data_IF_107302397938
#
_entry.id   IF_107302397938
#
_cell.length_a   1.000
_cell.length_b   1.000
_cell.length_c   1.000
_cell.angle_alpha   90.00
_cell.angle_beta   90.00
_cell.angle_gamma   90.00
#
_symmetry.space_group_name_H-M   'P 1'
#
loop_
_entity.id
_entity.type
_entity.pdbx_description
1 polymer ?
#
# COMPACT_ATOMS: atom_id res chain seq x y z
N UNK A 1 -7.68 -5.20 -11.78
CA UNK A 1 -8.09 -5.23 -10.11
C UNK A 1 -8.91 -5.01 -9.46
N UNK A 2 -8.87 -5.26 -8.33
CA UNK A 2 -10.12 -5.58 -7.46
C UNK A 2 -10.82 -4.11 -6.83
N UNK A 3 -11.83 -3.74 -6.55
CA UNK A 3 -12.04 -2.43 -5.41
C UNK A 3 -13.28 -3.10 -4.23
N UNK A 4 -12.67 -2.31 -3.27
CA UNK A 4 -13.61 -2.95 -2.29
C UNK A 4 -13.98 -1.66 -1.56
N UNK A 5 -15.08 -1.65 -0.44
CA UNK A 5 -15.59 -0.72 0.51
C UNK A 5 -14.53 -0.18 1.55
N UNK A 6 -14.10 -1.27 2.04
CA UNK A 6 -13.28 -1.18 3.79
C UNK A 6 -11.80 -1.73 3.58
N UNK A 7 -11.03 -1.49 4.34
CA UNK A 7 -9.96 -1.70 4.36
C UNK A 7 -9.40 -3.24 4.92
N UNK A 8 -10.16 -3.24 5.69
CA UNK A 8 -10.48 -4.90 5.93
C UNK A 8 -10.89 -6.00 5.47
N UNK A 9 -11.48 -5.73 4.70
CA UNK A 9 -12.34 -6.51 2.93
C UNK A 9 -10.71 -6.50 2.00
N UNK A 10 -10.21 -5.32 1.75
CA UNK A 10 -8.70 -5.38 1.11
C UNK A 10 -8.08 -6.23 1.71
N UNK A 11 -7.81 -5.91 3.15
CA UNK A 11 -6.66 -6.97 3.53
C UNK A 11 -6.78 -8.24 3.17
N UNK A 12 -7.92 -8.86 3.71
CA UNK A 12 -8.55 -10.09 3.50
C UNK A 12 -8.64 -10.79 2.26
N UNK A 13 -8.81 -9.82 0.87
CA UNK A 13 -8.85 -10.61 -0.31
C UNK A 13 -7.69 -10.37 -0.90
N UNK A 14 -6.74 -9.08 -0.48
CA UNK A 14 -4.81 -9.36 -1.21
C UNK A 14 -4.81 -10.79 -0.37
N UNK A 15 -4.52 -10.84 1.13
CA UNK A 15 -4.00 -12.51 1.71
C UNK A 15 -4.84 -13.63 0.77
N UNK A 16 -6.06 -13.47 0.68
CA UNK A 16 -6.78 -14.83 0.03
C UNK A 16 -6.17 -14.78 -1.34
N UNK A 17 -5.56 -14.04 -2.18
CA UNK A 17 -5.57 -13.93 -3.34
C UNK A 17 -3.81 -14.55 -3.48
N UNK A 18 -2.91 -13.95 -2.31
CA UNK A 18 -1.66 -14.52 -2.00
C UNK A 18 -1.69 -16.03 -1.23
N UNK A 19 -2.55 -15.91 -0.68
CA UNK A 19 -2.62 -17.68 -0.19
C UNK A 19 -2.78 -18.75 -1.59
N UNK A 20 -4.08 -18.27 -1.55
CA UNK A 20 -4.90 -19.75 -2.53
C UNK A 20 -4.95 -19.41 -4.10
N UNK A 21 -4.26 -18.51 -4.56
CA UNK A 21 -4.22 -18.30 -6.11
C UNK A 21 -2.88 -18.13 -6.10
N UNK A 22 -2.05 -17.46 -5.37
CA UNK A 22 -0.22 -17.35 -5.60
C UNK A 22 0.44 -18.29 -5.03
N UNK A 23 -0.40 -19.37 -4.24
CA UNK A 23 0.33 -20.11 -3.52
C UNK A 23 1.86 -19.81 -2.24
N UNK A 24 1.42 -18.34 -2.16
CA UNK A 24 2.65 -17.48 -1.19
C UNK A 24 2.34 -17.71 0.15
N UNK A 25 2.83 -17.96 0.92
CA UNK A 25 2.22 -18.12 2.24
C UNK A 25 3.64 -17.41 3.35
N UNK A 26 4.75 -16.77 2.52
CA UNK A 26 5.77 -15.70 3.41
C UNK A 26 4.51 -14.21 3.15
N UNK A 27 5.26 -13.37 4.20
CA UNK A 27 4.63 -12.14 4.57
C UNK A 27 4.89 -11.57 3.29
N UNK A 28 5.58 -11.51 2.73
CA UNK A 28 5.78 -11.02 1.48
C UNK A 28 6.66 -11.55 0.17
N UNK A 29 6.47 -11.90 -1.35
CA UNK A 29 7.12 -12.67 -2.25
C UNK A 29 7.69 -11.61 -3.09
N UNK A 30 8.64 -12.24 -4.36
CA UNK A 30 8.82 -11.62 -5.36
C UNK A 30 7.81 -11.81 -6.01
N UNK A 31 7.47 -10.92 -7.05
CA UNK A 31 6.05 -10.41 -8.07
C UNK A 31 5.03 -9.86 -7.53
N UNK A 32 4.98 -9.70 -5.82
CA UNK A 32 4.12 -9.11 -5.47
C UNK A 32 3.55 -7.49 -5.25
N UNK A 33 2.55 -7.09 -5.75
CA UNK A 33 2.77 -5.79 -6.06
C UNK A 33 2.04 -5.26 -4.51
N UNK A 34 2.68 -3.98 -4.15
CA UNK A 34 2.16 -3.13 -3.25
C UNK A 34 1.96 -1.70 -3.62
N UNK A 35 1.31 -1.30 -2.75
CA UNK A 35 0.88 0.57 -2.54
C UNK A 35 1.33 1.12 -1.70
N UNK A 36 1.97 2.43 -1.78
CA UNK A 36 2.82 3.25 -0.58
C UNK A 36 2.34 3.92 -0.46
N UNK A 37 2.07 3.81 1.16
CA UNK A 37 0.74 4.56 1.80
C UNK A 37 1.24 6.06 2.19
N UNK A 38 2.16 6.18 2.66
CA UNK A 38 2.84 7.92 2.11
C UNK A 38 4.51 8.06 1.68
N UNK A 39 3.87 9.68 1.50
CA UNK A 39 4.97 9.86 1.05
C UNK A 39 6.31 10.08 1.30
N UNK A 40 7.25 9.67 0.17
CA UNK A 40 8.91 9.42 0.69
C UNK A 40 9.60 10.29 -0.36
N UNK A 41 10.70 10.98 0.26
CA UNK A 41 11.81 11.82 -0.25
C UNK A 41 12.73 11.02 -0.02
N UNK A 42 13.30 9.93 0.29
CA UNK A 42 14.53 9.26 0.90
C UNK A 42 15.17 8.58 0.03
N UNK A 43 14.29 7.71 -0.59
CA UNK A 43 15.27 6.33 -1.91
C UNK A 43 15.17 7.04 -2.91
N UNK A 44 15.04 8.08 -3.97
CA UNK A 44 15.04 8.30 -5.27
C UNK A 44 15.64 9.65 -4.93
N UNK A 45 16.95 9.55 -5.85
CA UNK A 45 17.11 10.39 -6.28
C UNK A 45 16.49 12.22 -7.01
N UNK A 46 16.90 13.08 -6.90
CA UNK A 46 16.81 14.54 -7.17
C UNK A 46 16.10 14.26 -8.88
N UNK A 47 16.80 13.70 -9.43
CA UNK A 47 16.79 13.51 -10.79
C UNK A 47 16.00 12.50 -11.34
N UNK A 48 15.22 11.73 -10.56
CA UNK A 48 14.35 10.86 -10.89
C UNK A 48 13.06 11.66 -11.71
N UNK A 49 13.01 11.07 -12.42
CA UNK A 49 11.47 11.40 -13.14
C UNK A 49 10.04 11.61 -12.29
N UNK A 50 9.98 10.41 -11.23
CA UNK A 50 9.10 10.51 -10.57
C UNK A 50 9.15 11.76 -8.78
N UNK A 51 10.53 12.23 -9.07
CA UNK A 51 10.82 12.80 -7.66
C UNK A 51 10.69 12.43 -6.53
N UNK A 52 9.77 12.42 -6.10
CA UNK A 52 9.60 11.79 -4.59
C UNK A 52 8.85 10.47 -5.27
N UNK A 53 8.50 9.23 -4.06
CA UNK A 53 7.52 8.36 -3.79
C UNK A 53 6.07 8.96 -3.17
N UNK A 54 5.17 8.79 -4.14
CA UNK A 54 4.10 9.63 -3.52
C UNK A 54 3.25 8.24 -2.87
N UNK A 55 2.29 8.97 -1.90
CA UNK A 55 1.18 8.09 -1.42
C UNK A 55 0.22 7.47 -2.79
N UNK A 56 0.23 6.40 -2.34
CA UNK A 56 -0.92 5.43 -3.62
C UNK A 56 0.22 5.07 -4.97
N UNK A 57 1.34 5.03 -4.81
CA UNK A 57 2.34 4.79 -5.85
C UNK A 57 2.29 3.49 -5.55
N UNK A 58 1.80 2.46 -7.14
CA UNK A 58 2.22 1.08 -6.76
C UNK A 58 3.48 0.78 -7.44
N UNK A 59 4.05 -0.39 -6.17
CA UNK A 59 5.30 -1.00 -7.50
C UNK A 59 4.96 -2.43 -6.94
N UNK A 60 6.34 -3.18 -7.54
CA UNK A 60 6.35 -4.48 -7.82
C UNK A 60 7.41 -4.92 -7.16
N UNK A 61 7.74 -6.16 -6.20
CA UNK A 61 9.18 -6.32 -5.45
C UNK A 61 9.53 -7.40 -6.96
N UNK A 62 10.75 -7.14 -7.14
CA UNK A 62 11.65 -7.57 -8.07
C UNK A 62 12.36 -8.58 -7.62
N UNK A 63 12.84 -8.79 -6.22
CA UNK A 63 13.46 -9.12 -5.28
C UNK A 63 13.87 -9.28 -4.15
N UNK A 64 13.99 -9.85 -3.12
CA UNK A 64 14.43 -10.02 -1.54
C UNK A 64 15.18 -10.59 -1.11
N UNK A 65 16.24 -9.62 -0.74
CA UNK A 65 17.26 -10.12 0.08
C UNK A 65 17.00 -10.68 1.34
N UNK A 66 16.35 -9.77 2.07
CA UNK A 66 16.27 -9.99 3.84
C UNK A 66 14.69 -9.65 4.56
N UNK A 67 14.35 -10.29 5.20
CA UNK A 67 13.21 -9.58 6.17
C UNK A 67 13.28 -9.90 7.32
N UNK A 68 13.17 -9.21 8.49
CA UNK A 68 14.07 -8.96 9.29
C UNK A 68 13.15 -8.46 10.57
N UNK A 69 13.01 -8.23 11.82
CA UNK A 69 12.80 -7.60 13.30
C UNK A 69 13.96 -6.51 13.45
N UNK A 70 13.22 -5.14 13.66
CA UNK A 70 14.22 -4.17 14.03
C UNK A 70 13.07 -2.82 14.78
N UNK A 71 13.20 -2.34 15.57
CA UNK A 71 12.71 -1.44 16.37
C UNK A 71 11.25 -2.13 16.80
N UNK A 72 10.91 -3.17 17.24
CA UNK A 72 9.39 -3.72 17.19
C UNK A 72 8.95 -3.19 15.65
N UNK A 73 8.98 -3.70 15.00
CA UNK A 73 9.13 -3.70 13.94
C UNK A 73 9.83 -4.34 12.33
N UNK A 74 8.88 -5.48 11.52
CA UNK A 74 8.87 -6.12 10.48
C UNK A 74 9.20 -5.23 9.46
N UNK A 75 10.73 -5.46 8.58
CA UNK A 75 10.89 -4.74 7.51
C UNK A 75 11.58 -5.93 6.53
N UNK A 76 11.48 -5.82 5.31
CA UNK A 76 11.98 -6.34 4.36
C UNK A 76 12.69 -5.58 3.29
N UNK A 77 14.30 -6.04 3.07
CA UNK A 77 15.57 -5.32 2.31
C UNK A 77 15.07 -5.73 0.87
N UNK A 78 14.51 -5.39 -0.71
CA UNK A 78 14.07 -5.64 -1.75
C UNK A 78 14.68 -4.72 -2.72
N UNK A 79 14.66 -5.11 -3.81
CA UNK A 79 14.71 -4.37 -5.03
C UNK A 79 12.89 -4.54 -5.95
N UNK A 80 12.76 -3.14 -5.96
CA UNK A 80 11.23 -2.66 -6.08
C UNK A 80 11.26 -1.66 -7.95
N UNK A 81 10.35 -2.16 -8.35
CA UNK A 81 10.07 -0.95 -9.77
C UNK A 81 8.48 -0.49 -9.15
N UNK A 82 8.23 0.80 -9.75
CA UNK A 82 6.74 0.93 -10.09
C UNK A 82 6.45 0.94 -11.19
N UNK A 83 4.89 0.91 -11.42
CA UNK A 83 4.15 0.64 -12.67
C UNK A 83 3.60 1.63 -13.35
N UNK A 84 3.75 2.41 -13.03
CA UNK A 84 3.60 3.78 -13.85
C UNK A 84 4.59 4.29 -14.37
N UNK A 85 5.97 3.69 -14.11
CA UNK A 85 7.05 4.19 -14.65
C UNK A 85 8.51 3.35 -15.10
N UNK A 86 7.78 2.12 -16.06
CA UNK A 86 8.50 1.10 -15.89
C UNK A 86 9.44 1.29 -16.92
N UNK A 87 9.67 2.68 -17.34
CA UNK A 87 11.20 2.84 -17.86
C UNK A 87 12.32 3.47 -16.91
N UNK A 88 11.96 3.14 -15.54
CA UNK A 88 12.77 3.94 -14.30
C UNK A 88 13.19 2.46 -14.61
N UNK A 89 14.63 2.71 -14.08
CA UNK A 89 15.35 1.45 -12.97
C UNK A 89 15.07 0.76 -11.83
N UNK A 90 15.17 -0.11 -11.48
CA UNK A 90 14.62 -0.98 -10.36
C UNK A 90 15.76 -0.38 -9.07
N UNK A 91 14.72 -0.06 -7.84
CA UNK A 91 15.38 0.80 -6.50
C UNK A 91 15.98 -0.47 -5.65
N UNK A 92 16.77 -0.05 -4.58
CA UNK A 92 16.82 -0.71 -3.88
C UNK A 92 16.41 -0.02 -2.69
N UNK A 93 15.21 -0.70 -1.45
CA UNK A 93 14.60 -0.13 -0.62
C UNK A 93 14.61 -0.92 0.68
N UNK A 94 14.08 -0.52 1.52
CA UNK A 94 13.88 -0.78 3.04
C UNK A 94 11.96 -0.67 2.92
N UNK A 95 11.23 -1.75 2.33
CA UNK A 95 9.65 -1.40 3.03
C UNK A 95 9.75 -1.86 4.38
N UNK A 96 8.98 -1.47 5.28
CA UNK A 96 7.63 -1.41 6.22
C UNK A 96 6.78 -2.21 6.15
N UNK A 97 6.99 -3.69 6.64
CA UNK A 97 5.85 -5.09 6.40
C UNK A 97 4.69 -4.87 7.67
N UNK A 98 5.09 -4.13 8.79
CA UNK A 98 3.99 -4.07 9.66
C UNK A 98 3.08 -3.50 9.54
N UNK A 99 3.18 -2.22 8.17
CA UNK A 99 1.21 -1.85 8.11
C UNK A 99 0.59 -2.90 6.91
N UNK A 100 1.44 -4.26 6.36
CA UNK A 100 0.38 -4.80 5.63
C UNK A 100 -0.51 -5.76 6.33
N UNK A 101 -0.52 -5.96 7.78
CA UNK A 101 -1.68 -6.48 8.29
C UNK A 101 -2.49 -5.40 9.39
N UNK A 102 -2.27 -3.91 9.43
CA UNK A 102 -2.71 -3.15 10.11
C UNK A 102 -3.87 -2.90 9.06
N UNK A 103 -4.91 -2.76 10.28
CA UNK A 103 -6.24 -2.45 9.69
C UNK A 103 -5.85 -0.63 9.82
N UNK A 104 -5.62 -0.02 10.24
CA UNK A 104 -4.97 1.67 9.67
C UNK A 104 -4.75 1.95 8.31
N UNK A 105 -4.62 2.70 8.33
CA UNK A 105 -3.76 3.30 6.40
C UNK A 105 -2.38 3.59 7.24
N UNK A 106 -1.65 3.27 8.00
CA UNK A 106 -0.03 3.64 8.19
C UNK A 106 0.53 2.92 9.33
N UNK A 107 1.35 3.30 9.33
CA UNK A 107 2.08 3.26 11.28
C UNK A 107 0.93 3.92 12.01
N UNK A 108 0.76 3.43 13.19
CA UNK A 108 0.18 3.84 14.39
C UNK A 108 0.88 5.02 14.69
N UNK A 109 0.00 6.37 15.38
CA UNK A 109 1.22 6.86 16.10
C UNK A 109 2.51 6.42 17.71
N UNK A 110 1.71 5.45 18.09
CA UNK A 110 2.59 4.92 18.88
C UNK A 110 3.41 4.08 18.64
N UNK A 111 3.30 3.24 17.24
CA UNK A 111 4.74 2.76 16.31
C UNK A 111 5.93 3.91 15.82
N UNK A 112 4.83 4.92 15.62
CA UNK A 112 5.85 6.16 15.03
C UNK A 112 6.37 6.82 16.24
N UNK A 113 6.05 6.90 17.05
CA UNK A 113 6.91 8.07 18.32
C UNK A 113 7.68 6.34 18.94
N UNK A 114 7.50 5.44 18.79
CA UNK A 114 8.46 4.22 19.20
C UNK A 114 9.79 4.02 18.85
N UNK A 115 9.06 4.50 17.36
CA UNK A 115 10.57 4.24 16.12
C UNK A 115 11.20 5.26 16.31
N UNK A 116 10.78 6.90 16.43
CA UNK A 116 11.43 7.68 16.73
C UNK A 116 12.33 7.99 18.22
N UNK A 117 11.77 7.55 18.48
CA UNK A 117 12.04 7.75 20.47
C UNK A 117 13.59 6.55 20.20
N UNK A 118 13.47 5.45 19.70
CA UNK A 118 14.56 4.35 19.36
C UNK A 118 15.60 5.31 18.31
N UNK A 119 15.00 5.82 17.57
CA UNK A 119 16.21 6.86 16.77
C UNK A 119 17.07 7.53 17.13
N UNK A 120 16.42 8.57 18.54
CA UNK A 120 16.90 9.46 18.89
C UNK A 120 18.11 8.78 19.70
N UNK A 121 17.47 7.42 20.18
CA UNK A 121 18.49 6.95 21.55
C UNK A 121 19.75 6.34 20.87
N UNK A 122 19.69 5.73 19.39
CA UNK A 122 20.75 5.39 18.60
C UNK A 122 21.73 6.37 18.55
N UNK A 123 21.18 7.73 17.73
CA UNK A 123 22.14 8.74 18.09
C UNK A 123 22.30 10.25 18.51
N UNK A 124 22.01 9.00 20.46
CA UNK A 124 22.57 10.28 21.31
C UNK A 124 23.90 10.69 21.85
N UNK A 125 24.74 9.95 20.99
CA UNK A 125 26.61 10.17 21.29
C UNK A 125 26.69 11.64 20.00
N UNK A 126 25.71 11.71 19.75
CA UNK A 126 26.37 12.95 18.61
C UNK A 126 26.26 14.52 19.53
N UNK A 127 26.84 15.41 19.25
CA UNK A 127 27.18 16.89 19.94
C UNK A 127 26.05 17.65 20.04
N UNK A 128 25.11 17.58 18.86
CA UNK A 128 23.82 18.81 18.79
C UNK A 128 22.91 17.89 18.37
N UNK A 129 21.60 18.44 18.98
CA UNK A 129 20.45 18.41 18.49
C UNK A 129 20.33 18.28 17.32
N UNK A 130 20.86 19.02 16.36
CA UNK A 130 20.63 19.19 14.90
C UNK A 130 21.56 18.36 13.90
N UNK A 131 22.65 17.60 14.53
CA UNK A 131 23.05 16.44 14.32
C UNK A 131 22.15 15.28 14.16
N UNK A 132 21.59 15.01 15.48
CA UNK A 132 20.76 13.62 15.64
C UNK A 132 19.59 13.94 14.73
N UNK A 133 18.86 15.04 14.43
CA UNK A 133 17.94 15.15 13.50
C UNK A 133 18.15 14.95 12.30
N UNK A 134 19.43 15.52 11.89
CA UNK A 134 19.65 15.23 10.64
C UNK A 134 20.17 13.58 10.29
N UNK A 135 20.76 12.52 10.92
CA UNK A 135 21.40 11.58 11.05
C UNK A 135 19.66 10.84 11.15
N UNK A 136 18.96 10.92 11.89
CA UNK A 136 17.41 10.33 11.66
C UNK A 136 16.77 10.89 10.61
N UNK A 137 16.86 11.82 9.64
CA UNK A 137 16.26 11.92 8.59
C UNK A 137 16.66 11.21 7.28
N UNK A 138 18.18 10.85 7.86
CA UNK A 138 18.99 9.89 6.49
C UNK A 138 18.76 8.50 7.29
N UNK A 139 18.41 7.95 8.15
CA UNK A 139 18.14 6.62 8.54
C UNK A 139 17.29 6.21 7.71
N UNK A 140 17.75 4.64 6.98
CA UNK A 140 17.06 3.94 6.07
C UNK A 140 15.98 3.69 6.76
N UNK A 141 15.64 2.79 7.86
CA UNK A 141 14.33 2.16 8.70
C UNK A 141 13.80 3.41 9.37
N UNK A 142 14.08 4.70 9.18
CA UNK A 142 13.28 5.70 9.90
C UNK A 142 12.44 6.32 8.76
N UNK A 143 12.92 5.98 7.37
CA UNK A 143 12.45 5.87 5.64
C UNK A 143 12.07 5.17 5.15
N UNK A 144 11.44 3.77 5.63
CA UNK A 144 11.49 2.26 5.38
C UNK A 144 9.59 3.15 4.66
N UNK A 145 9.55 2.17 3.31
CA UNK A 145 8.25 2.74 2.38
C UNK A 145 7.15 1.54 3.34
N UNK A 146 5.97 2.56 3.98
CA UNK A 146 4.99 1.93 4.26
C UNK A 146 4.39 1.13 3.45
N UNK A 147 4.13 0.15 3.29
CA UNK A 147 3.10 -0.47 2.44
C UNK A 147 1.69 -1.13 2.66
N UNK A 148 1.15 -1.61 2.09
CA UNK A 148 0.20 -2.75 1.75
C UNK A 148 0.08 -3.28 0.14
N UNK A 149 -0.34 -4.51 0.36
CA UNK A 149 -0.76 -4.92 -1.27
C UNK A 149 -1.87 -4.55 -1.60
N UNK A 150 -1.49 -4.39 -2.74
CA UNK A 150 -2.14 -3.59 -4.06
C UNK A 150 -2.86 -4.47 -5.33
N UNK A 151 -3.45 -5.53 -4.81
CA UNK A 151 -4.67 -6.95 -5.74
C UNK A 151 -5.55 -6.21 -5.73
N UNK A 152 -5.76 -5.79 -4.17
CA UNK A 152 -7.66 -5.25 -3.98
C UNK A 152 -7.34 -3.98 -3.02
N UNK A 153 -7.79 -3.37 -3.64
CA UNK A 153 -7.59 -1.50 -2.93
C UNK A 153 -8.77 -1.11 -2.48
N UNK A 154 -9.23 -0.14 -1.80
CA UNK A 154 -10.46 0.57 -1.75
C UNK A 154 -10.77 1.35 -2.60
N UNK A 155 -11.96 2.32 -2.65
CA UNK A 155 -12.33 2.99 -3.60
C UNK A 155 -11.74 4.32 -3.23
N UNK A 156 -11.51 4.84 -1.98
CA UNK A 156 -11.22 5.85 -1.81
C UNK A 156 -9.70 5.97 -1.99
N UNK A 157 -8.93 4.70 -2.13
CA UNK A 157 -7.43 4.84 -3.07
C UNK A 157 -7.49 4.49 -4.07
N UNK A 158 -8.79 4.81 -5.26
CA UNK A 158 -8.33 3.99 -6.29
C UNK A 158 -8.96 5.32 -7.08
N UNK A 159 -9.15 6.26 -6.65
CA UNK A 159 -9.18 7.82 -6.82
C UNK A 159 -7.38 8.58 -7.72
N UNK A 160 -8.09 8.67 -8.91
CA UNK A 160 -7.40 9.10 -9.51
C UNK A 160 -7.01 7.88 -10.50
N UNK A 161 -6.91 6.41 -10.02
CA UNK A 161 -6.06 5.58 -11.01
C UNK A 161 -7.61 5.04 -11.76
N UNK A 162 -7.03 4.60 -12.65
CA UNK A 162 -7.51 3.59 -14.17
C UNK A 162 -7.38 2.29 -14.23
N UNK A 163 -8.07 1.57 -14.59
CA UNK A 163 -7.85 0.19 -14.85
C UNK A 163 -8.36 -0.71 -16.08
N UNK A 164 -7.85 -0.99 -16.86
CA UNK A 164 -8.78 -1.98 -17.95
C UNK A 164 -9.63 -2.24 -17.47
N UNK A 165 -9.49 -3.51 -16.37
CA UNK A 165 -10.59 -4.47 -15.98
C UNK A 165 -10.83 -4.12 -14.14
N UNK A 166 -11.91 -4.03 -13.62
CA UNK A 166 -12.52 -3.45 -12.30
C UNK A 166 -13.19 -4.66 -11.84
N UNK A 167 -13.33 -5.43 -10.84
CA UNK A 167 -13.75 -6.08 -10.15
C UNK A 167 -14.39 -5.43 -9.16
N UNK A 168 -15.35 -5.18 -8.77
CA UNK A 168 -15.97 -4.13 -7.80
C UNK A 168 -17.33 -5.42 -6.90
N UNK A 169 -16.37 -5.55 -5.73
CA UNK A 169 -17.34 -5.90 -4.61
C UNK A 169 -18.87 -5.37 -4.17
N UNK A 170 -20.19 -5.96 -4.41
CA UNK A 170 -21.04 -5.67 -3.39
C UNK A 170 -20.91 -5.20 -1.87
N UNK A 171 -20.94 -4.50 -1.23
CA UNK A 171 -20.76 -4.37 0.53
C UNK A 171 -22.23 -4.61 0.99
N UNK A 172 -21.53 -5.49 2.37
CA UNK A 172 -23.33 -5.73 2.82
C UNK A 172 -23.60 -4.22 3.52
N UNK A 173 -24.85 -4.17 3.16
CA UNK A 173 -25.26 -2.78 3.66
C UNK A 173 -26.44 -3.19 4.33
N UNK A 174 -26.64 -3.03 5.46
CA UNK A 174 -28.00 -3.56 6.33
C UNK A 174 -28.98 -2.67 6.40
N UNK A 175 -29.21 -1.78 6.05
CA UNK A 175 -30.26 -0.61 5.80
C UNK A 175 -30.34 -0.01 4.47
N UNK A 176 -29.75 -1.34 3.05
CA UNK A 176 -30.13 -1.44 2.18
C UNK A 176 -29.27 0.01 1.52
N UNK A 177 -29.17 0.00 -0.30
CA UNK A 177 -28.36 1.39 -1.31
C UNK A 177 -28.71 2.57 -0.23
N UNK A 178 -28.42 3.43 0.07
CA UNK A 178 -27.94 5.12 0.35
C UNK A 178 -27.22 5.74 -0.43
N UNK A 179 -27.62 6.86 -0.84
CA UNK A 179 -27.29 8.28 -1.85
C UNK A 179 -25.74 8.23 -1.74
N UNK A 180 -25.36 7.91 -0.48
CA UNK A 180 -23.26 7.65 -0.37
C UNK A 180 -23.12 6.37 -0.89
N UNK A 181 -23.81 5.35 -0.75
CA UNK A 181 -23.53 4.22 -1.91
C UNK A 181 -23.42 4.09 -2.59
N UNK A 182 -24.49 4.95 -3.58
CA UNK A 182 -24.53 4.88 -4.58
C UNK A 182 -23.11 6.20 -5.49
N UNK A 183 -22.69 7.00 -4.35
CA UNK A 183 -21.79 8.01 -4.88
C UNK A 183 -19.80 7.32 -4.86
N UNK A 184 -20.44 6.25 -4.10
CA UNK A 184 -19.00 5.19 -3.54
C UNK A 184 -18.99 4.20 -4.86
N UNK A 185 -20.42 3.62 -5.36
CA UNK A 185 -20.68 2.66 -6.74
C UNK A 185 -20.43 3.33 -8.13
N UNK A 186 -20.44 4.76 -8.35
CA UNK A 186 -20.40 5.26 -9.49
C UNK A 186 -18.21 5.53 -9.72
N UNK A 187 -18.08 6.29 -8.53
CA UNK A 187 -16.59 6.11 -8.62
C UNK A 187 -15.79 4.97 -8.88
N UNK A 188 -16.29 3.66 -7.94
CA UNK A 188 -16.06 2.24 -8.70
C UNK A 188 -15.76 1.88 -9.83
N UNK A 189 -17.18 2.34 -10.05
CA UNK A 189 -17.28 1.95 -11.66
C UNK A 189 -16.51 2.76 -12.93
N UNK A 190 -16.14 3.64 -12.33
CA UNK A 190 -15.74 4.87 -13.65
C UNK A 190 -13.98 4.63 -13.19
N UNK A 191 -14.00 3.90 -12.43
CA UNK A 191 -12.09 3.53 -12.35
C UNK A 191 -12.14 2.32 -13.31
N UNK A 192 -12.97 1.94 -14.02
CA UNK A 192 -12.33 0.75 -15.25
C UNK A 192 -12.83 1.30 -16.57
N UNK A 193 -11.88 1.36 -17.19
CA UNK A 193 -11.56 1.79 -18.47
C UNK A 193 -12.10 1.32 -19.42
N UNK A 194 -12.10 -0.35 -19.64
CA UNK A 194 -12.94 -1.08 -20.89
C UNK A 194 -13.73 -1.75 -20.04
N UNK A 195 -14.02 -2.93 -19.17
CA UNK A 195 -14.90 -3.55 -18.56
C UNK A 195 -14.72 -3.18 -16.73
N UNK A 196 -15.84 -3.33 -15.94
CA UNK A 196 -16.41 -3.70 -14.73
C UNK A 196 -17.42 -4.75 -14.20
N UNK A 197 -16.93 -5.11 -14.02
CA UNK A 197 -17.32 -6.75 -13.22
C UNK A 197 -17.96 -6.94 -12.02
N UNK A 198 -19.54 -6.88 -11.63
CA UNK A 198 -20.61 -7.26 -10.48
C UNK A 198 -20.26 -8.10 -9.76
N UNK A 199 -19.66 -7.92 -8.66
CA UNK A 199 -19.68 -9.12 -7.62
C UNK A 199 -19.88 -9.49 -6.66
N UNK A 200 -21.13 -10.24 -6.27
CA UNK A 200 -22.10 -10.61 -5.54
C UNK A 200 -23.82 -9.71 -5.27
N UNK A 201 -23.19 -8.92 -6.44
CA UNK A 201 -24.69 -7.99 -6.59
C UNK A 201 -25.83 -8.51 -6.56
N UNK A 202 -27.02 -8.03 -6.16
CA UNK A 202 -28.24 -8.65 -6.34
C UNK A 202 -29.19 -9.03 -7.47
N UNK A 203 -29.37 -10.35 -8.37
CA UNK A 203 -29.40 -10.63 -9.56
C UNK A 203 -30.90 -9.35 -10.25
N UNK A 204 -31.54 -8.97 -9.41
CA UNK A 204 -32.93 -8.26 -9.38
C UNK A 204 -32.44 -6.79 -9.96
N UNK A 205 -31.15 -6.39 -9.58
CA UNK A 205 -30.78 -5.00 -10.13
C UNK A 205 -30.26 -5.02 -11.34
N UNK A 206 -30.55 -5.96 -11.83
CA UNK A 206 -29.71 -6.08 -13.70
C UNK A 206 -31.37 -6.34 -14.72
N UNK A 207 -32.02 -7.02 -14.02
CA UNK A 207 -33.84 -7.04 -14.62
C UNK A 207 -33.79 -5.44 -14.98
N UNK A 208 -33.87 -5.58 -16.32
CA UNK A 208 -34.54 -4.31 -16.68
C UNK A 208 -35.87 -4.83 -17.19
N UNK A 209 -36.76 -4.11 -16.45
CA UNK A 209 -38.46 -4.13 -16.83
C UNK A 209 -38.70 -3.26 -18.27
#
# INVERSE_FOLDING_TARGET
>A
TMVVRSNKKANNYNQGIRGRIKFQEDQISAGDQFMVVRNNYFWLPETSKMGFIANGEIGEVRSIRNVHERYGLTFCEATVVFVDYPSEDAIDVILNLSTLSSEGPALSSAQSNSLYEQMLAKFSYLSSKKKIYEAIKNDPYYNALQVKFSYVITCHKSQGGQWEQVIIEHPYLPDGPSPIYYKWLYTALTRASQKAYLLGFPPDWFDVS
#
